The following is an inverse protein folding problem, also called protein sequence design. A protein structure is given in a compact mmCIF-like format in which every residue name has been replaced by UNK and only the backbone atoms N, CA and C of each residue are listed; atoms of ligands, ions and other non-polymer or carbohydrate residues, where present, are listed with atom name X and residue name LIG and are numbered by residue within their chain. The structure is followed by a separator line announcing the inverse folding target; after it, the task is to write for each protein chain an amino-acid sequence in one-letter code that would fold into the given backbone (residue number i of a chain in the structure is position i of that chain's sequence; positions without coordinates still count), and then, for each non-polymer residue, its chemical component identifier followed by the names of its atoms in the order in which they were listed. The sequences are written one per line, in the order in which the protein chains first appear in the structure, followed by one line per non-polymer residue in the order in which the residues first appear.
data_IF_580326295789
#
_entry.id   IF_580326295789
#
_cell.length_a   1.000
_cell.length_b   1.000
_cell.length_c   1.000
_cell.angle_alpha   90.00
_cell.angle_beta   90.00
_cell.angle_gamma   90.00
#
_symmetry.space_group_name_H-M   'P 1'
#
loop_
_entity.id
_entity.type
_entity.pdbx_description
1 polymer ?
#
# COMPACT_ATOMS: atom_id res chain seq x y z
N UNK A 1 9.69 2.91 -16.59
CA UNK A 1 11.10 2.13 -16.75
C UNK A 1 11.39 1.98 -15.00
N UNK A 2 11.22 0.44 -15.19
CA UNK A 2 11.13 0.03 -13.85
C UNK A 2 12.99 -0.56 -13.43
N UNK A 3 13.42 0.28 -12.97
CA UNK A 3 14.87 -0.71 -11.91
C UNK A 3 14.86 -1.23 -11.03
N UNK A 4 14.51 -2.53 -11.94
CA UNK A 4 15.28 -3.73 -10.82
C UNK A 4 16.16 -3.71 -10.78
N UNK A 5 16.79 -3.68 -9.55
CA UNK A 5 18.57 -4.15 -9.13
C UNK A 5 18.01 -5.39 -8.22
N UNK A 6 18.43 -6.64 -9.30
CA UNK A 6 18.20 -7.97 -8.66
C UNK A 6 19.93 -8.26 -7.48
N UNK A 7 19.64 -8.65 -6.63
CA UNK A 7 20.66 -8.80 -5.67
C UNK A 7 20.22 -10.24 -5.06
N UNK A 8 21.70 -11.44 -6.03
CA UNK A 8 21.53 -12.80 -5.47
C UNK A 8 21.70 -13.23 -4.54
N UNK A 9 20.78 -13.90 -3.49
CA UNK A 9 21.24 -14.70 -2.58
C UNK A 9 21.62 -16.12 -2.75
N UNK A 10 22.77 -16.43 -2.63
CA UNK A 10 22.87 -17.56 -2.12
C UNK A 10 22.45 -18.38 -1.04
N UNK A 11 21.74 -19.32 -1.31
CA UNK A 11 20.89 -20.10 0.12
C UNK A 11 22.18 -21.24 0.18
N UNK A 12 22.80 -21.41 1.27
CA UNK A 12 23.81 -22.38 1.84
C UNK A 12 22.33 -23.00 2.58
N UNK A 13 22.16 -24.25 2.93
CA UNK A 13 21.73 -25.47 2.91
C UNK A 13 22.16 -25.90 3.92
N UNK A 14 22.28 -25.32 5.53
CA UNK A 14 22.99 -26.10 6.59
C UNK A 14 21.91 -26.96 6.94
N UNK A 15 22.47 -28.38 6.76
CA UNK A 15 21.56 -29.35 7.72
C UNK A 15 21.80 -29.77 9.34
N UNK A 16 21.00 -29.41 10.09
CA UNK A 16 21.20 -29.38 11.61
C UNK A 16 21.22 -31.46 11.76
N UNK A 17 22.11 -32.01 12.40
CA UNK A 17 21.99 -32.80 12.91
C UNK A 17 21.15 -32.77 15.17
N UNK A 18 20.36 -34.15 14.91
CA UNK A 18 19.85 -34.24 16.14
C UNK A 18 20.85 -34.60 17.31
N UNK A 19 21.20 -33.94 18.16
CA UNK A 19 20.98 -34.32 19.61
C UNK A 19 21.15 -33.42 20.68
N UNK A 20 20.85 -33.76 21.66
CA UNK A 20 21.22 -33.20 23.02
C UNK A 20 20.01 -32.30 23.43
N UNK A 21 19.09 -32.39 24.41
CA UNK A 21 19.02 -31.20 25.37
C UNK A 21 19.56 -31.12 26.34
N UNK A 22 20.16 -29.48 26.34
CA UNK A 22 21.01 -29.19 27.42
C UNK A 22 20.19 -28.41 28.61
N UNK A 23 20.54 -28.14 29.55
CA UNK A 23 19.64 -27.79 30.80
C UNK A 23 18.70 -26.66 31.02
N UNK A 24 18.04 -27.01 31.25
CA UNK A 24 16.97 -25.72 31.24
C UNK A 24 17.35 -24.20 32.01
N UNK A 25 17.89 -23.51 30.99
CA UNK A 25 17.84 -22.11 31.50
C UNK A 25 16.73 -21.43 32.03
N UNK A 26 17.41 -20.99 33.03
CA UNK A 26 15.90 -20.18 34.43
C UNK A 26 15.27 -19.01 33.34
N UNK A 27 14.08 -18.72 33.99
CA UNK A 27 13.36 -18.32 33.11
C UNK A 27 13.68 -16.75 33.69
N UNK A 28 14.52 -16.54 32.52
CA UNK A 28 15.31 -14.92 32.37
C UNK A 28 13.73 -14.08 32.29
N UNK A 29 13.22 -13.35 33.04
CA UNK A 29 11.90 -12.33 32.84
C UNK A 29 12.13 -11.35 31.47
N UNK A 30 11.80 -11.61 30.74
CA UNK A 30 11.68 -11.10 29.16
C UNK A 30 11.11 -9.96 29.67
N UNK A 31 11.79 -8.68 29.44
CA UNK A 31 10.92 -7.35 29.14
C UNK A 31 9.93 -7.33 28.45
N UNK A 32 8.94 -7.24 28.29
CA UNK A 32 7.58 -7.37 27.08
C UNK A 32 7.94 -6.11 26.41
N UNK A 33 8.90 -5.47 26.54
CA UNK A 33 8.59 -4.17 25.77
C UNK A 33 9.58 -4.42 24.52
N UNK A 34 8.88 -3.98 23.55
CA UNK A 34 9.28 -3.66 22.01
C UNK A 34 10.34 -3.39 21.45
N UNK A 35 11.65 -3.25 21.06
CA UNK A 35 12.99 -2.50 21.12
C UNK A 35 13.13 -3.29 19.61
N UNK A 36 14.16 -2.44 18.76
CA UNK A 36 14.42 -2.57 17.93
C UNK A 36 14.91 -4.08 18.20
N UNK A 37 15.92 -4.39 19.13
CA UNK A 37 16.49 -5.86 19.46
C UNK A 37 15.48 -7.23 19.53
N UNK A 38 14.71 -6.26 19.76
CA UNK A 38 13.48 -7.37 19.89
C UNK A 38 12.67 -8.43 19.12
N UNK A 39 12.35 -7.21 17.82
CA UNK A 39 11.51 -7.47 16.63
C UNK A 39 12.15 -8.39 15.97
N UNK A 40 11.66 -8.86 15.29
CA UNK A 40 12.04 -10.01 14.11
C UNK A 40 13.02 -9.53 13.31
N UNK A 41 14.80 -9.83 13.42
CA UNK A 41 15.65 -9.26 12.29
C UNK A 41 15.34 -9.41 11.05
N UNK A 42 14.57 -10.24 10.27
CA UNK A 42 14.26 -9.95 9.24
C UNK A 42 13.11 -9.13 8.71
N UNK A 43 12.65 -8.71 9.70
CA UNK A 43 12.02 -7.57 9.26
C UNK A 43 12.44 -6.05 9.57
N UNK A 44 13.85 -6.10 10.36
CA UNK A 44 14.61 -4.99 10.68
C UNK A 44 16.20 -4.97 9.06
N UNK A 45 16.23 -6.48 8.51
CA UNK A 45 17.04 -6.19 7.58
C UNK A 45 15.95 -5.90 6.33
N UNK A 46 14.30 -6.14 6.14
CA UNK A 46 13.85 -6.09 4.75
C UNK A 46 13.67 -4.77 4.39
N UNK A 47 14.39 -4.46 3.44
CA UNK A 47 14.23 -2.88 2.51
C UNK A 47 12.97 -3.02 1.73
N UNK A 48 11.97 -2.17 1.76
CA UNK A 48 11.67 -1.33 0.82
C UNK A 48 11.85 0.26 -0.06
N UNK A 49 12.45 -0.37 -0.91
CA UNK A 49 13.17 1.02 -1.75
C UNK A 49 12.03 2.03 -2.22
N UNK A 50 10.29 1.29 -3.06
CA UNK A 50 9.80 2.25 -2.94
C UNK A 50 9.32 3.42 -2.56
N UNK A 51 9.59 3.14 -1.02
CA UNK A 51 9.40 3.78 0.33
C UNK A 51 10.47 4.10 1.32
N UNK A 52 11.19 4.24 0.47
CA UNK A 52 12.78 4.30 1.28
C UNK A 52 13.27 5.75 1.52
N UNK A 53 14.43 6.30 1.89
CA UNK A 53 14.97 7.74 2.54
C UNK A 53 14.64 8.80 1.15
N UNK A 54 14.52 8.39 -0.04
CA UNK A 54 14.26 9.22 -0.73
C UNK A 54 12.79 9.85 -0.83
N UNK A 55 11.75 8.93 -0.55
CA UNK A 55 10.56 9.25 0.00
C UNK A 55 10.36 10.31 1.33
N UNK A 56 11.16 9.96 2.23
CA UNK A 56 11.20 10.57 3.24
C UNK A 56 11.93 11.97 3.19
N UNK A 57 13.19 12.64 2.59
CA UNK A 57 13.71 13.59 2.06
C UNK A 57 12.59 14.49 1.25
N UNK A 58 11.58 13.31 0.18
CA UNK A 58 10.62 14.45 -0.57
C UNK A 58 9.81 15.05 0.02
N UNK A 59 9.28 14.39 0.97
CA UNK A 59 8.49 14.56 2.38
C UNK A 59 8.75 16.31 3.50
N UNK A 60 10.36 15.82 3.52
CA UNK A 60 11.22 17.03 3.95
C UNK A 60 11.19 18.54 3.28
N UNK A 61 11.28 17.69 1.84
CA UNK A 61 11.59 19.12 1.02
C UNK A 61 10.39 19.81 0.47
N UNK A 62 9.19 19.28 0.72
CA UNK A 62 7.77 19.51 0.35
C UNK A 62 7.22 20.96 1.27
N UNK A 63 7.47 19.94 2.39
CA UNK A 63 7.56 20.87 4.09
C UNK A 63 8.21 22.07 4.03
N UNK A 64 9.43 22.15 3.78
CA UNK A 64 10.54 23.32 3.49
C UNK A 64 9.78 24.40 2.34
N UNK A 65 9.50 23.98 1.46
CA UNK A 65 8.72 24.52 0.04
C UNK A 65 7.44 25.46 0.86
N UNK A 66 6.55 24.53 1.07
CA UNK A 66 5.67 24.81 1.90
C UNK A 66 5.79 26.08 3.23
N UNK A 67 7.12 26.06 3.77
CA UNK A 67 7.71 27.35 4.53
C UNK A 67 8.10 28.30 4.03
N UNK A 68 8.11 28.37 2.53
CA UNK A 68 8.61 29.60 1.77
C UNK A 68 10.36 29.42 1.75
N UNK A 69 10.88 28.01 2.17
CA UNK A 69 12.21 27.72 1.59
C UNK A 69 12.84 28.43 0.34
N UNK A 70 13.54 29.07 -0.86
CA UNK A 70 13.89 29.01 -1.77
C UNK A 70 14.90 27.71 -2.19
N UNK A 71 14.30 27.08 -3.14
CA UNK A 71 15.23 26.23 -3.55
C UNK A 71 14.74 26.32 -5.26
N UNK A 72 15.42 25.44 -5.67
CA UNK A 72 16.03 25.78 -7.61
C UNK A 72 14.50 25.39 -8.18
N UNK A 73 13.50 24.70 -7.68
CA UNK A 73 12.36 24.18 -8.03
C UNK A 73 11.57 24.54 -7.31
N UNK A 74 9.86 24.67 -8.26
CA UNK A 74 8.88 25.32 -6.88
C UNK A 74 7.62 23.81 -6.98
N UNK A 75 8.11 23.04 -7.00
CA UNK A 75 7.55 21.50 -6.93
C UNK A 75 7.61 20.03 -6.15
N UNK A 76 7.58 19.53 -5.57
CA UNK A 76 8.34 17.69 -5.92
C UNK A 76 6.86 17.26 -6.41
N UNK A 77 7.80 16.55 -7.55
CA UNK A 77 6.14 15.53 -8.31
C UNK A 77 6.96 13.87 -7.74
N UNK A 78 5.55 13.67 -6.98
CA UNK A 78 5.68 11.92 -6.54
C UNK A 78 5.53 10.96 -7.49
N UNK A 79 7.22 11.40 -8.43
CA UNK A 79 7.27 9.68 -9.79
C UNK A 79 8.20 8.38 -9.17
N UNK A 80 7.89 8.15 -8.41
CA UNK A 80 8.39 7.35 -7.50
C UNK A 80 7.52 5.75 -7.48
N UNK A 81 6.16 6.35 -7.47
CA UNK A 81 5.34 5.11 -7.38
C UNK A 81 4.33 5.58 -8.68
N UNK A 82 3.53 4.16 -9.16
CA UNK A 82 2.96 4.00 -10.14
C UNK A 82 1.38 4.61 -9.53
N UNK A 83 1.30 6.04 -9.44
CA UNK A 83 -0.04 6.56 -9.04
C UNK A 83 -0.14 7.41 -9.55
N UNK A 84 -0.79 6.97 -10.82
CA UNK A 84 -1.30 8.13 -12.02
C UNK A 84 -2.04 9.41 -11.79
N UNK A 85 -2.89 9.19 -10.62
CA UNK A 85 -3.75 10.61 -10.27
C UNK A 85 -2.73 11.16 -9.51
N UNK A 86 -2.21 10.79 -8.29
CA UNK A 86 -1.04 11.75 -7.68
C UNK A 86 0.05 12.21 -9.05
N UNK A 87 0.15 12.35 -10.12
CA UNK A 87 0.55 12.94 -11.07
C UNK A 87 -0.15 13.53 -12.30
N UNK A 88 -1.03 13.85 -11.73
CA UNK A 88 -2.37 14.58 -12.52
C UNK A 88 -2.64 13.73 -13.67
N UNK A 89 -3.28 12.50 -13.53
CA UNK A 89 -4.15 11.74 -14.59
C UNK A 89 -5.69 12.29 -13.80
N UNK A 90 -6.41 12.60 -15.03
CA UNK A 90 -7.66 12.55 -14.55
C UNK A 90 -8.58 11.27 -14.29
N UNK A 91 -9.20 11.20 -12.86
CA UNK A 91 -10.28 9.97 -12.74
C UNK A 91 -10.95 9.71 -14.22
N UNK A 92 -10.75 8.57 -14.67
CA UNK A 92 -12.11 8.29 -15.64
C UNK A 92 -13.59 8.31 -15.05
N UNK A 93 -14.96 9.07 -15.09
CA UNK A 93 -15.87 9.54 -14.70
C UNK A 93 -17.39 8.15 -14.88
N UNK A 94 -16.79 6.94 -15.97
CA UNK A 94 -17.72 6.00 -16.10
C UNK A 94 -17.48 5.31 -14.56
N UNK A 95 -16.02 4.57 -14.41
CA UNK A 95 -15.75 4.26 -13.50
C UNK A 95 -16.64 4.36 -12.12
N UNK A 96 -16.05 5.45 -11.66
CA UNK A 96 -16.26 5.95 -10.71
C UNK A 96 -17.87 6.42 -10.21
N UNK A 97 -18.90 6.54 -11.57
CA UNK A 97 -20.21 6.94 -11.57
C UNK A 97 -20.70 5.00 -11.40
N UNK A 98 -20.15 4.59 -11.78
CA UNK A 98 -20.31 3.34 -11.59
C UNK A 98 -19.99 2.26 -10.65
N UNK A 99 -19.48 2.79 -9.53
CA UNK A 99 -18.47 2.35 -8.35
C UNK A 99 -19.60 3.02 -7.40
N UNK A 100 -19.86 4.45 -7.42
CA UNK A 100 -21.18 5.20 -6.78
C UNK A 100 -22.33 4.25 -6.80
N UNK A 101 -22.84 3.89 -7.95
CA UNK A 101 -24.07 3.42 -8.24
C UNK A 101 -24.12 2.27 -7.42
N UNK A 102 -23.38 0.95 -7.06
CA UNK A 102 -23.10 0.04 -6.68
C UNK A 102 -23.02 0.33 -4.80
N UNK A 103 -22.16 1.11 -4.76
CA UNK A 103 -21.70 1.28 -3.18
C UNK A 103 -23.17 2.21 -2.46
N UNK A 104 -24.18 2.88 -3.38
CA UNK A 104 -25.18 3.71 -3.27
C UNK A 104 -26.10 3.23 -4.07
N UNK A 105 -27.14 1.97 -3.98
CA UNK A 105 -27.79 1.82 -5.12
C UNK A 105 -29.59 2.69 -5.12
N UNK A 106 -29.60 3.40 -4.42
CA UNK A 106 -30.83 4.49 -3.92
C UNK A 106 -30.49 5.57 -5.43
N UNK A 107 -29.18 5.75 -5.54
CA UNK A 107 -29.10 6.76 -6.74
C UNK A 107 -28.98 6.23 -8.17
N UNK A 108 -29.48 4.96 -8.19
CA UNK A 108 -30.30 4.50 -9.64
C UNK A 108 -31.42 4.98 -9.77
N UNK A 109 -32.08 5.48 -8.95
CA UNK A 109 -33.14 6.41 -9.51
C UNK A 109 -32.76 7.92 -9.64
N UNK A 110 -31.81 8.68 -9.42
CA UNK A 110 -31.50 10.03 -9.65
C UNK A 110 -31.19 10.38 -11.18
N UNK A 111 -31.46 11.35 -11.44
CA UNK A 111 -31.40 11.65 -13.38
C UNK A 111 -30.46 11.90 -13.72
N UNK A 112 -29.19 12.16 -12.76
CA UNK A 112 -27.53 12.80 -12.80
C UNK A 112 -26.61 11.65 -13.25
N UNK A 113 -27.38 10.62 -13.28
CA UNK A 113 -26.16 9.60 -13.78
C UNK A 113 -26.86 8.91 -15.05
N UNK A 114 -25.69 9.04 -16.22
CA UNK A 114 -25.97 8.33 -17.49
C UNK A 114 -26.44 6.79 -17.74
N UNK A 115 -27.15 6.49 -18.45
CA UNK A 115 -28.27 5.39 -18.77
C UNK A 115 -27.19 3.95 -18.42
N UNK A 116 -25.93 4.21 -19.70
CA UNK A 116 -25.47 2.78 -19.94
C UNK A 116 -24.43 2.49 -17.84
N UNK A 117 -23.81 3.28 -17.33
CA UNK A 117 -23.64 3.81 -16.08
C UNK A 117 -24.60 2.86 -14.90
N UNK A 118 -25.52 3.31 -15.34
CA UNK A 118 -27.07 2.49 -14.31
C UNK A 118 -26.81 0.96 -14.90
N UNK A 119 -27.20 1.03 -16.07
CA UNK A 119 -27.40 -0.58 -16.89
C UNK A 119 -25.81 -1.04 -16.00
N UNK A 120 -24.72 -0.69 -16.29
CA UNK A 120 -23.58 -1.82 -15.82
C UNK A 120 -23.82 -1.57 -14.29
N UNK A 121 -24.11 -0.69 -13.59
CA UNK A 121 -24.16 -0.75 -12.10
C UNK A 121 -25.34 -2.00 -11.61
N UNK A 122 -26.37 -2.33 -12.36
CA UNK A 122 -27.39 -2.89 -11.77
C UNK A 122 -27.02 -4.53 -12.14
N UNK A 123 -26.06 -4.61 -12.99
CA UNK A 123 -25.57 -5.75 -13.80
C UNK A 123 -24.43 -6.58 -12.74
N UNK A 124 -23.84 -5.23 -12.29
CA UNK A 124 -22.85 -5.75 -11.06
C UNK A 124 -23.78 -6.29 -9.76
N UNK A 125 -24.98 -5.62 -9.49
CA UNK A 125 -25.53 -5.29 -8.31
C UNK A 125 -26.22 -7.06 -8.53
N UNK A 126 -27.25 -7.48 -9.84
CA UNK A 126 -27.66 -9.06 -10.20
C UNK A 126 -26.76 -9.97 -9.96
N UNK A 127 -25.36 -9.85 -10.08
CA UNK A 127 -24.48 -10.98 -10.16
C UNK A 127 -23.92 -11.11 -8.67
N UNK A 128 -24.33 -10.20 -7.48
CA UNK A 128 -23.99 -10.40 -6.24
C UNK A 128 -25.37 -11.06 -5.57
N UNK A 129 -24.90 -11.86 -4.48
CA UNK A 129 -26.12 -12.50 -4.02
C UNK A 129 -26.27 -11.39 -2.36
N UNK A 130 -27.81 -11.35 -2.75
CA UNK A 130 -28.28 -10.42 -1.99
C UNK A 130 -28.23 -8.80 -2.64
N UNK A 131 -27.97 -8.59 -4.19
CA UNK A 131 -27.42 -7.22 -4.83
C UNK A 131 -27.04 -6.32 -3.99
N UNK A 132 -25.62 -6.88 -3.10
CA UNK A 132 -24.94 -6.00 -2.45
C UNK A 132 -23.44 -6.12 -2.43
N UNK A 133 -22.74 -5.05 -3.09
CA UNK A 133 -21.30 -5.13 -3.43
C UNK A 133 -20.39 -5.21 -1.90
N UNK A 134 -20.88 -5.67 -0.81
CA UNK A 134 -20.51 -5.31 0.64
C UNK A 134 -20.60 -6.53 1.35
N UNK A 135 -21.37 -7.96 1.11
CA UNK A 135 -21.20 -8.99 1.31
C UNK A 135 -20.25 -10.04 1.17
N UNK A 136 -19.75 -10.92 2.12
CA UNK A 136 -18.69 -11.67 1.58
C UNK A 136 -19.45 -12.98 1.04
#
# INVERSE_FOLDING_TARGET
MFLSFYVPHETQHVREDRAGKGPRMSDKKEDHVLTMKTVNPRAVEMEYAVRGPIVTRSVEITKELAAGVQMPFSSVLPANIGDCHATGQTPIAFIRQVVALCTYPQLLQSDQFPADAKQRAERILAGCKGSSVGSY
#
